data_IF_885106371322
#
_entry.id   IF_885106371322
#
_cell.length_a   1.000
_cell.length_b   1.000
_cell.length_c   1.000
_cell.angle_alpha   90.00
_cell.angle_beta   90.00
_cell.angle_gamma   90.00
#
_symmetry.space_group_name_H-M   'P 1'
#
loop_
_entity.id
_entity.type
_entity.pdbx_description
1 polymer ?
#
# COMPACT_ATOMS: atom_id res chain seq x y z
N UNK A 1 14.52 -41.16 -2.57
CA UNK A 1 14.11 -41.91 -0.76
C UNK A 1 12.77 -41.47 -1.02
N UNK A 2 11.84 -42.56 -0.10
CA UNK A 2 10.69 -42.57 0.16
C UNK A 2 10.06 -41.98 1.00
N UNK A 3 9.91 -40.94 0.96
CA UNK A 3 8.39 -40.26 1.99
C UNK A 3 7.78 -41.46 2.40
N UNK A 4 7.67 -42.03 3.80
CA UNK A 4 6.54 -42.73 4.19
C UNK A 4 5.37 -41.81 4.15
N UNK A 5 4.34 -42.91 4.88
CA UNK A 5 2.83 -41.97 4.73
C UNK A 5 2.97 -41.20 6.02
N UNK A 6 3.68 -41.20 7.50
CA UNK A 6 4.16 -41.07 8.23
C UNK A 6 4.25 -39.56 8.09
N UNK A 7 5.72 -39.59 7.42
CA UNK A 7 6.31 -38.54 6.93
C UNK A 7 5.88 -37.12 5.77
N UNK A 8 4.50 -37.95 5.35
CA UNK A 8 3.74 -37.03 4.73
C UNK A 8 2.84 -36.24 5.93
N UNK A 9 2.06 -37.04 6.77
CA UNK A 9 1.44 -36.74 7.37
C UNK A 9 1.50 -35.05 8.56
N UNK A 10 2.78 -35.60 8.62
CA UNK A 10 3.95 -34.61 9.71
C UNK A 10 3.78 -33.55 8.31
N UNK A 11 4.61 -33.21 7.72
CA UNK A 11 4.76 -32.58 6.72
C UNK A 11 3.41 -32.11 6.61
N UNK A 12 2.20 -32.50 6.23
CA UNK A 12 0.63 -31.64 6.33
C UNK A 12 0.68 -31.23 7.61
N UNK A 13 0.42 -31.67 8.95
CA UNK A 13 0.05 -31.02 9.98
C UNK A 13 1.16 -29.90 10.31
N UNK A 14 2.38 -30.19 10.30
CA UNK A 14 2.87 -28.80 9.76
C UNK A 14 2.86 -27.15 8.97
N UNK A 15 2.10 -27.79 7.46
CA UNK A 15 1.64 -26.78 6.51
C UNK A 15 0.14 -26.64 7.31
N UNK A 16 -0.29 -26.77 8.07
CA UNK A 16 -1.82 -26.66 8.37
C UNK A 16 -1.50 -25.45 9.42
N UNK A 17 -0.44 -26.04 10.37
CA UNK A 17 -0.37 -25.10 11.10
C UNK A 17 0.48 -23.78 10.96
N UNK A 18 1.19 -23.96 10.41
CA UNK A 18 1.61 -22.56 9.43
C UNK A 18 0.53 -21.34 9.37
N UNK A 19 -0.46 -21.99 8.13
CA UNK A 19 -1.46 -21.73 7.38
C UNK A 19 -2.76 -21.20 8.54
N UNK A 20 -2.68 -21.90 9.67
CA UNK A 20 -3.63 -21.22 11.28
C UNK A 20 -3.00 -19.98 11.22
N UNK A 21 -1.86 -19.75 11.63
CA UNK A 21 -0.69 -18.92 11.92
C UNK A 21 -0.87 -17.43 11.26
N UNK A 22 -0.39 -17.93 9.99
CA UNK A 22 -0.61 -16.61 9.49
C UNK A 22 -2.03 -16.27 8.76
N UNK A 23 -3.18 -17.25 8.92
CA UNK A 23 -4.41 -16.69 9.59
C UNK A 23 -4.76 -15.59 10.39
N UNK A 24 -3.90 -16.02 10.95
CA UNK A 24 -4.20 -15.17 12.30
C UNK A 24 -3.62 -13.86 12.35
N UNK A 25 -2.27 -13.73 11.93
CA UNK A 25 -1.64 -13.05 11.67
C UNK A 25 -2.43 -11.64 10.78
N UNK A 26 -2.57 -12.33 9.90
CA UNK A 26 -3.30 -11.77 8.94
C UNK A 26 -4.92 -11.05 9.52
N UNK A 27 -5.57 -11.68 9.90
CA UNK A 27 -6.72 -11.17 10.80
C UNK A 27 -5.98 -9.83 11.92
N UNK A 28 -5.29 -9.93 12.21
CA UNK A 28 -4.39 -8.56 12.93
C UNK A 28 -4.32 -7.97 12.68
N UNK A 29 -3.72 -7.88 10.95
CA UNK A 29 -3.35 -7.12 10.19
C UNK A 29 -4.43 -6.06 9.38
N UNK A 30 -5.39 -6.79 9.63
CA UNK A 30 -6.57 -6.68 8.83
C UNK A 30 -7.27 -5.61 10.04
N UNK A 31 -7.82 -6.08 11.21
CA UNK A 31 -8.10 -5.09 12.53
C UNK A 31 -7.35 -4.09 12.47
N UNK A 32 -6.11 -4.14 12.36
CA UNK A 32 -5.00 -2.86 13.15
C UNK A 32 -5.66 -1.68 11.61
N UNK A 33 -5.54 -2.12 10.46
CA UNK A 33 -6.14 -1.73 9.31
C UNK A 33 -7.63 -0.75 8.92
N UNK A 34 -8.30 -1.62 9.62
CA UNK A 34 -9.34 -0.83 9.91
C UNK A 34 -9.64 -0.01 11.30
N UNK A 35 -9.02 -0.25 11.94
CA UNK A 35 -9.05 1.04 13.14
C UNK A 35 -8.51 2.25 12.38
N UNK A 36 -7.31 2.43 11.68
CA UNK A 36 -6.54 2.93 10.93
C UNK A 36 -7.16 3.56 10.13
N UNK A 37 -8.68 2.99 9.37
CA UNK A 37 -9.05 3.50 8.35
C UNK A 37 -10.51 4.26 8.92
N UNK A 38 -10.66 3.94 9.78
CA UNK A 38 -12.13 4.25 10.82
C UNK A 38 -11.63 6.20 11.16
N UNK A 39 -10.30 5.90 11.65
CA UNK A 39 -9.99 7.55 12.20
C UNK A 39 -9.22 8.00 10.36
N UNK A 40 -9.11 7.68 9.71
CA UNK A 40 -8.34 8.18 8.35
C UNK A 40 -10.21 8.56 7.53
N UNK A 41 -11.68 8.26 7.88
CA UNK A 41 -12.33 8.02 7.50
C UNK A 41 -13.01 9.62 8.50
N UNK A 42 -13.24 9.64 9.04
CA UNK A 42 -13.65 10.80 10.40
C UNK A 42 -12.52 12.18 10.13
N UNK A 43 -11.57 12.03 9.58
CA UNK A 43 -10.87 13.16 9.27
C UNK A 43 -10.99 13.71 7.71
N UNK A 44 -11.40 12.59 6.75
CA UNK A 44 -12.05 12.76 5.50
C UNK A 44 -13.19 13.60 5.68
N UNK A 45 -14.09 13.22 6.15
CA UNK A 45 -15.44 13.81 6.42
C UNK A 45 -15.60 15.52 7.31
N UNK A 46 -14.15 15.68 8.15
CA UNK A 46 -14.06 16.64 8.98
C UNK A 46 -13.18 17.98 8.04
N UNK A 47 -12.59 17.54 7.12
CA UNK A 47 -12.22 18.49 5.96
C UNK A 47 -13.48 18.56 4.85
N UNK A 48 -14.20 18.37 4.87
CA UNK A 48 -15.30 18.84 4.23
C UNK A 48 -16.43 19.87 5.04
N UNK A 49 -16.25 20.11 5.77
CA UNK A 49 -17.11 21.28 7.17
C UNK A 49 -15.92 22.30 6.96
N UNK A 50 -15.59 22.11 6.33
CA UNK A 50 -14.21 23.54 6.05
C UNK A 50 -15.38 24.87 5.24
N UNK A 51 -16.17 25.16 5.99
CA UNK A 51 -16.76 26.13 5.97
C UNK A 51 -16.39 28.04 4.87
N UNK A 52 -16.79 27.98 4.14
CA UNK A 52 -16.65 29.31 3.03
C UNK A 52 -15.27 30.50 4.24
N UNK A 53 -13.95 30.45 4.08
CA UNK A 53 -13.05 31.60 3.86
C UNK A 53 -11.56 31.74 3.58
N UNK A 54 -10.98 30.65 3.91
CA UNK A 54 -9.63 30.28 3.79
C UNK A 54 -9.50 28.87 2.60
N UNK A 55 -9.49 28.34 1.67
CA UNK A 55 -9.31 27.05 0.99
C UNK A 55 -8.04 26.86 1.11
N UNK A 56 -7.20 26.00 1.78
CA UNK A 56 -6.10 26.07 2.30
C UNK A 56 -5.54 25.60 0.31
N UNK A 57 -4.16 26.17 0.14
CA UNK A 57 -3.83 25.78 -1.44
C UNK A 57 -4.19 24.56 -1.33
N UNK A 58 -4.07 23.97 -2.89
CA UNK A 58 -3.79 22.71 -2.93
C UNK A 58 -2.40 21.72 -2.82
N UNK A 59 -1.26 22.74 -2.21
CA UNK A 59 -0.02 22.61 -1.90
C UNK A 59 -0.14 21.89 -0.41
N UNK A 60 -0.91 22.49 0.53
CA UNK A 60 -0.79 22.90 2.04
C UNK A 60 -1.67 21.80 2.24
N UNK A 61 -2.76 20.75 0.87
CA UNK A 61 -3.83 19.77 1.31
C UNK A 61 -2.52 18.95 0.80
N UNK A 62 -1.79 18.59 0.06
CA UNK A 62 -1.04 17.51 -0.58
C UNK A 62 0.26 17.96 0.50
N UNK A 63 0.63 18.92 1.55
CA UNK A 63 1.91 18.77 2.10
C UNK A 63 1.17 18.32 3.75
N UNK A 64 0.02 18.09 4.29
CA UNK A 64 -0.68 17.47 4.98
C UNK A 64 -0.67 16.14 5.03
N UNK A 65 -1.40 15.35 3.85
CA UNK A 65 -1.37 14.28 3.35
C UNK A 65 -0.06 13.68 3.19
N UNK A 66 1.02 14.26 3.19
CA UNK A 66 2.31 13.57 2.92
C UNK A 66 2.97 13.59 4.46
N UNK A 67 2.63 14.72 5.30
CA UNK A 67 2.45 14.35 7.21
C UNK A 67 2.43 13.21 6.99
N UNK A 68 1.17 13.44 7.39
CA UNK A 68 0.31 12.19 7.62
C UNK A 68 0.07 10.75 7.06
N UNK A 69 0.89 10.51 6.21
CA UNK A 69 1.61 9.34 5.42
C UNK A 69 2.73 8.87 6.00
N UNK A 70 3.27 9.83 6.57
CA UNK A 70 5.11 9.89 7.12
C UNK A 70 5.47 9.82 6.21
N UNK A 71 4.98 10.06 4.82
CA UNK A 71 5.83 10.59 3.96
C UNK A 71 6.40 11.75 3.08
N UNK A 72 6.57 12.58 3.69
CA UNK A 72 6.72 14.13 3.98
C UNK A 72 8.73 14.42 3.52
N UNK A 73 8.90 13.70 4.20
CA UNK A 73 10.75 13.48 3.35
C UNK A 73 10.98 12.83 2.18
N UNK A 74 10.21 11.77 1.40
CA UNK A 74 10.30 10.87 0.26
C UNK A 74 10.61 11.88 -0.90
N UNK A 75 11.53 12.02 -1.45
CA UNK A 75 12.00 12.68 -2.71
C UNK A 75 11.59 11.66 -3.70
N UNK A 76 10.77 12.22 -4.74
CA UNK A 76 10.63 10.98 -5.49
C UNK A 76 11.76 10.78 -6.44
N UNK A 77 12.05 9.28 -6.92
CA UNK A 77 13.04 8.85 -7.30
C UNK A 77 13.44 9.27 -8.94
N UNK A 78 14.33 9.47 -9.52
CA UNK A 78 14.33 10.08 -10.61
C UNK A 78 13.81 8.92 -11.81
N UNK A 79 12.92 9.70 -12.83
CA UNK A 79 12.37 9.13 -13.81
C UNK A 79 12.93 7.45 -14.79
N UNK A 80 13.92 7.72 -14.26
CA UNK A 80 14.61 6.61 -14.99
C UNK A 80 14.77 5.18 -14.21
N UNK A 81 14.88 6.02 -12.92
CA UNK A 81 14.97 4.51 -11.93
C UNK A 81 13.63 4.22 -11.73
N UNK A 82 12.66 4.73 -11.69
CA UNK A 82 10.91 4.75 -11.51
C UNK A 82 11.14 3.51 -12.67
N UNK A 83 11.31 3.69 -13.95
CA UNK A 83 11.29 2.84 -15.29
C UNK A 83 12.43 1.69 -14.55
N UNK A 84 12.76 1.50 -14.16
CA UNK A 84 14.00 0.50 -14.28
C UNK A 84 13.05 -0.46 -12.86
N UNK A 85 12.60 0.44 -12.07
CA UNK A 85 12.12 -0.34 -10.90
C UNK A 85 10.81 -1.18 -11.65
N UNK A 86 10.17 -0.17 -11.88
CA UNK A 86 8.78 -1.07 -12.94
C UNK A 86 9.16 -1.88 -13.50
N UNK A 87 10.21 -2.19 -14.48
CA UNK A 87 10.74 -3.31 -15.39
C UNK A 87 11.16 -4.24 -14.50
N UNK A 88 11.73 -4.42 -13.08
CA UNK A 88 12.17 -5.33 -12.44
C UNK A 88 10.87 -6.31 -11.78
N UNK A 89 9.78 -5.05 -11.46
CA UNK A 89 8.33 -6.00 -10.72
C UNK A 89 7.61 -6.41 -11.62
N UNK A 90 7.81 -6.61 -13.19
CA UNK A 90 7.32 -6.59 -14.52
C UNK A 90 5.44 -5.97 -14.81
N UNK A 91 6.26 -4.12 -14.21
CA UNK A 91 4.93 -3.19 -14.46
C UNK A 91 5.54 -3.06 -15.41
N UNK A 92 4.57 -3.10 -16.56
CA UNK A 92 4.58 -2.15 -17.89
C UNK A 92 3.49 -0.97 -18.06
N UNK A 93 4.32 0.35 -18.11
CA UNK A 93 2.99 1.75 -18.12
C UNK A 93 2.26 1.09 -19.07
N UNK A 94 2.15 0.63 -20.19
CA UNK A 94 1.05 0.28 -20.92
C UNK A 94 0.22 -0.58 -20.75
N UNK A 95 0.15 -1.36 -19.69
CA UNK A 95 -0.50 -2.50 -19.18
C UNK A 95 -1.68 -1.94 -18.41
N UNK A 96 -1.22 -0.46 -17.43
CA UNK A 96 -2.10 0.13 -16.77
C UNK A 96 -2.00 1.65 -16.42
N UNK A 97 -3.45 2.08 -16.85
CA UNK A 97 -3.69 3.71 -16.98
C UNK A 97 -2.84 4.35 -15.56
N UNK A 98 -2.74 3.66 -14.61
CA UNK A 98 -2.37 4.69 -13.40
C UNK A 98 -0.49 4.81 -13.62
N UNK A 99 0.06 3.86 -14.52
CA UNK A 99 1.43 3.63 -14.25
C UNK A 99 1.39 4.50 -15.49
N UNK A 100 0.83 4.75 -16.38
CA UNK A 100 1.15 5.59 -17.64
C UNK A 100 0.60 7.01 -17.09
N UNK A 101 -0.10 7.42 -16.42
CA UNK A 101 -0.58 8.77 -15.67
C UNK A 101 0.88 9.37 -15.12
N UNK A 102 1.25 7.85 -14.39
CA UNK A 102 2.60 8.66 -13.04
C UNK A 102 3.79 8.91 -14.34
N UNK A 103 4.14 8.13 -15.77
CA UNK A 103 5.35 8.44 -16.47
C UNK A 103 4.87 10.27 -17.18
N UNK A 104 3.46 10.04 -17.48
CA UNK A 104 3.79 11.33 -18.40
C UNK A 104 3.45 12.36 -17.80
N UNK A 105 2.88 12.38 -16.40
CA UNK A 105 2.94 13.28 -15.33
C UNK A 105 4.62 14.05 -14.97
N UNK A 106 5.13 13.36 -15.19
CA UNK A 106 6.72 13.12 -14.95
C UNK A 106 7.32 13.83 -16.19
N UNK A 107 7.03 13.53 -17.47
CA UNK A 107 7.65 13.72 -18.50
C UNK A 107 7.05 15.60 -19.08
N UNK A 108 5.87 16.37 -18.36
CA UNK A 108 5.54 17.70 -18.79
C UNK A 108 6.66 18.08 -17.71
#
# INVERSE_FOLDING_TARGET
MTETLETLAERLARLEKAVAEMRLQLSQLVDASIAVGTKNRQTADTLSDLDTTDKPSEAEILQKMREHLGISDIQLMPLDELRKSMARHGIRAEDNEFSRAIIEEREK
#
